data_IF_359718790389
#
_entry.id   IF_359718790389
#
_cell.length_a   1.000
_cell.length_b   1.000
_cell.length_c   1.000
_cell.angle_alpha   90.00
_cell.angle_beta   90.00
_cell.angle_gamma   90.00
#
_symmetry.space_group_name_H-M   'P 1'
#
loop_
_entity.id
_entity.type
_entity.pdbx_description
1 polymer ?
#
# COMPACT_ATOMS: atom_id res chain seq x y z
N UNK A 1 -32.80 16.01 6.78
CA UNK A 1 -32.23 15.20 5.31
C UNK A 1 -30.92 16.17 5.09
N UNK A 2 -29.93 16.33 5.46
CA UNK A 2 -28.88 17.22 5.15
C UNK A 2 -27.80 16.65 4.29
N UNK A 3 -28.29 17.98 3.37
CA UNK A 3 -27.57 18.32 1.70
C UNK A 3 -26.09 17.40 1.53
N UNK A 4 -25.60 16.72 0.98
CA UNK A 4 -23.87 16.47 1.23
C UNK A 4 -23.59 16.85 -0.15
N UNK A 5 -22.46 17.79 -0.06
CA UNK A 5 -21.53 18.09 -1.32
C UNK A 5 -20.38 17.80 -1.35
N UNK A 6 -20.06 16.31 -1.15
CA UNK A 6 -18.60 16.26 -1.18
C UNK A 6 -17.67 16.03 -2.41
N UNK A 7 -18.42 16.12 -3.38
CA UNK A 7 -18.21 15.65 -5.36
C UNK A 7 -17.48 17.19 -5.28
N UNK A 8 -17.87 18.42 -5.06
CA UNK A 8 -17.44 19.62 -5.49
C UNK A 8 -16.19 19.96 -4.55
N UNK A 9 -16.02 19.60 -2.81
CA UNK A 9 -15.32 20.13 -2.02
C UNK A 9 -13.92 19.15 -2.82
N UNK A 10 -14.32 17.68 -3.04
CA UNK A 10 -13.10 16.59 -3.11
C UNK A 10 -12.39 17.37 -4.72
N UNK A 11 -13.29 17.78 -5.71
CA UNK A 11 -12.57 18.29 -6.45
C UNK A 11 -11.64 19.86 -6.79
N UNK A 12 -12.57 20.65 -5.14
CA UNK A 12 -11.74 21.66 -5.23
C UNK A 12 -10.63 21.09 -4.27
N UNK A 13 -9.84 20.10 -3.68
CA UNK A 13 -8.96 20.27 -2.66
C UNK A 13 -8.26 19.39 -4.28
N UNK A 14 -8.61 19.02 -5.28
CA UNK A 14 -7.83 18.38 -6.14
C UNK A 14 -7.36 19.19 -7.07
N UNK A 15 -7.85 20.24 -7.49
CA UNK A 15 -7.39 21.65 -8.37
C UNK A 15 -6.06 22.10 -7.31
N UNK A 16 -6.47 22.46 -5.83
CA UNK A 16 -5.26 23.29 -4.96
C UNK A 16 -4.21 22.12 -4.78
N UNK A 17 -4.26 20.75 -4.90
CA UNK A 17 -2.86 19.74 -5.56
C UNK A 17 -2.17 20.16 -6.87
N UNK A 18 -2.98 20.01 -7.58
CA UNK A 18 -2.10 20.30 -8.97
C UNK A 18 -2.00 21.27 -9.39
N UNK A 19 -2.25 23.06 -9.20
CA UNK A 19 -2.21 24.01 -8.81
C UNK A 19 -0.95 24.36 -8.03
N UNK A 20 -0.67 23.31 -7.52
CA UNK A 20 0.70 23.68 -6.44
C UNK A 20 0.63 25.27 -5.73
N UNK A 21 -0.77 25.45 -5.47
CA UNK A 21 -1.22 26.74 -4.55
C UNK A 21 -0.83 26.40 -3.26
N UNK A 22 0.04 27.80 -2.36
CA UNK A 22 0.09 27.68 -0.89
C UNK A 22 0.37 26.16 -0.24
N UNK A 23 1.78 25.27 -0.98
CA UNK A 23 1.97 24.00 -0.76
C UNK A 23 2.94 24.55 0.31
N UNK A 24 3.33 23.54 1.38
CA UNK A 24 4.34 23.76 2.04
C UNK A 24 5.25 23.12 2.80
N UNK A 25 4.92 21.20 1.80
CA UNK A 25 6.13 20.50 1.77
C UNK A 25 6.44 20.25 0.52
N UNK A 26 7.86 19.76 0.00
CA UNK A 26 8.07 19.18 -0.83
C UNK A 26 8.68 17.94 -0.23
N UNK A 27 8.10 16.84 -1.10
CA UNK A 27 8.54 15.38 -1.00
C UNK A 27 8.70 14.68 -2.04
N UNK A 28 10.05 14.72 -2.20
CA UNK A 28 11.30 13.71 -3.07
C UNK A 28 10.42 12.22 -2.99
N UNK A 29 10.00 11.69 -4.11
CA UNK A 29 9.73 9.83 -4.23
C UNK A 29 10.70 9.46 -5.22
N UNK A 30 10.65 8.28 -4.32
CA UNK A 30 11.82 7.26 -5.87
C UNK A 30 13.54 7.66 -5.50
N UNK A 31 14.14 7.18 -6.31
CA UNK A 31 15.59 7.17 -6.35
C UNK A 31 16.22 7.18 -7.16
N UNK A 32 17.44 8.14 -7.49
CA UNK A 32 18.10 8.11 -8.76
C UNK A 32 17.32 9.11 -9.56
N UNK A 33 17.59 8.13 -11.00
CA UNK A 33 17.52 9.24 -11.51
C UNK A 33 15.70 9.23 -12.39
N UNK A 34 14.67 8.35 -11.18
CA UNK A 34 13.17 8.28 -11.43
C UNK A 34 12.75 8.86 -10.36
N UNK A 35 13.53 9.56 -9.73
CA UNK A 35 13.12 10.40 -8.56
C UNK A 35 12.24 11.71 -8.93
N UNK A 36 11.02 11.84 -8.18
CA UNK A 36 10.57 12.67 -8.37
C UNK A 36 9.90 13.65 -7.44
N UNK A 37 9.53 14.93 -7.36
CA UNK A 37 9.42 15.93 -6.38
C UNK A 37 7.67 16.01 -6.12
N UNK A 38 6.93 15.88 -5.15
CA UNK A 38 5.58 16.33 -5.29
C UNK A 38 5.26 17.36 -4.31
N UNK A 39 4.54 18.81 -4.84
CA UNK A 39 4.09 19.63 -3.78
C UNK A 39 3.35 19.25 -2.85
N UNK A 40 2.79 19.67 -1.48
CA UNK A 40 1.58 19.39 -1.01
C UNK A 40 1.22 20.00 0.42
N UNK A 41 0.68 19.72 1.43
CA UNK A 41 -0.24 20.73 2.05
C UNK A 41 0.20 19.63 3.24
N UNK A 42 0.79 19.82 4.46
CA UNK A 42 1.40 19.74 5.68
C UNK A 42 0.08 19.02 6.16
N UNK A 43 -1.30 19.76 6.52
CA UNK A 43 -2.04 19.88 7.06
C UNK A 43 -3.11 18.65 6.67
N UNK A 44 -3.10 18.63 5.84
CA UNK A 44 -3.70 17.49 5.07
C UNK A 44 -3.83 16.05 5.04
N UNK A 45 -2.23 16.06 4.78
CA UNK A 45 -1.40 14.98 4.98
C UNK A 45 -0.93 14.25 6.46
N UNK A 46 -1.27 15.12 7.50
CA UNK A 46 -1.65 15.32 8.83
C UNK A 46 -2.45 14.51 9.02
N UNK A 47 -3.85 15.03 8.61
CA UNK A 47 -5.07 14.93 8.95
C UNK A 47 -5.03 13.07 8.46
N UNK A 48 -4.75 12.74 7.38
CA UNK A 48 -5.34 11.71 6.41
C UNK A 48 -4.01 10.51 6.73
N UNK A 49 -3.34 10.87 7.09
CA UNK A 49 -1.95 9.79 8.02
C UNK A 49 -1.57 10.20 9.10
N UNK A 50 -1.62 9.33 9.94
CA UNK A 50 -0.97 8.46 10.85
C UNK A 50 0.60 8.88 10.86
N UNK A 51 0.68 8.15 10.14
CA UNK A 51 2.46 8.18 9.38
C UNK A 51 3.20 9.81 9.32
N UNK A 52 2.30 10.60 8.39
CA UNK A 52 2.54 11.75 7.58
C UNK A 52 2.10 12.68 8.84
N UNK A 53 1.20 12.55 10.12
CA UNK A 53 1.59 12.87 11.45
C UNK A 53 2.77 13.13 12.42
N UNK A 54 3.06 12.18 12.03
CA UNK A 54 4.38 11.77 13.20
C UNK A 54 5.50 12.50 12.32
N UNK A 55 5.61 12.01 11.11
CA UNK A 55 6.78 12.35 10.11
C UNK A 55 7.16 13.84 10.04
N UNK A 56 5.80 14.59 9.90
CA UNK A 56 5.74 15.57 9.46
C UNK A 56 5.59 16.57 10.39
N UNK A 57 5.62 16.37 12.45
CA UNK A 57 5.74 17.04 13.68
C UNK A 57 7.01 17.54 13.93
N UNK A 58 7.81 15.98 13.17
CA UNK A 58 9.29 16.27 13.69
C UNK A 58 9.97 17.57 13.59
N UNK A 59 10.99 17.75 14.94
CA UNK A 59 12.02 18.40 14.85
C UNK A 59 13.07 18.14 14.30
N UNK A 60 13.67 17.10 13.25
CA UNK A 60 14.26 16.96 12.80
C UNK A 60 14.04 16.71 11.23
N UNK A 61 13.26 17.61 10.44
CA UNK A 61 12.55 17.72 9.06
C UNK A 61 13.65 19.21 8.73
N UNK A 62 14.33 19.20 7.99
CA UNK A 62 14.80 20.26 7.12
C UNK A 62 13.78 21.45 7.15
N UNK A 63 13.57 22.45 7.32
CA UNK A 63 12.88 23.60 6.98
C UNK A 63 13.56 24.65 6.67
N UNK A 64 13.52 24.87 5.30
CA UNK A 64 14.25 26.38 4.43
C UNK A 64 13.09 26.83 4.30
N UNK A 65 13.09 28.33 4.65
CA UNK A 65 12.21 29.53 4.00
C UNK A 65 10.65 29.00 4.28
N UNK A 66 10.66 28.20 5.34
CA UNK A 66 9.37 27.63 5.81
C UNK A 66 8.97 26.62 5.65
N UNK A 67 9.48 26.21 4.15
CA UNK A 67 9.18 24.84 3.36
C UNK A 67 9.62 23.63 3.81
N UNK A 68 8.58 22.67 4.01
CA UNK A 68 9.21 21.42 4.74
C UNK A 68 9.91 20.65 3.04
N UNK A 69 11.16 20.04 3.54
CA UNK A 69 12.01 18.98 2.70
C UNK A 69 11.58 17.44 3.12
N UNK A 70 10.81 16.76 2.50
CA UNK A 70 11.07 15.09 2.63
C UNK A 70 11.54 14.44 2.17
N UNK A 71 11.81 13.32 2.13
CA UNK A 71 12.09 11.91 1.21
C UNK A 71 11.50 10.92 1.28
N UNK A 72 11.04 10.34 0.55
CA UNK A 72 10.17 8.92 0.45
C UNK A 72 11.21 8.37 -0.79
N UNK A 73 12.09 7.60 -0.73
CA UNK A 73 13.17 6.69 -1.83
C UNK A 73 12.32 5.17 -1.97
N UNK A 74 11.89 5.20 -0.97
CA UNK A 74 11.73 3.54 -1.83
C UNK A 74 9.79 3.52 -1.73
N UNK A 75 9.10 4.06 -2.49
CA UNK A 75 7.72 4.12 -3.27
C UNK A 75 8.22 4.32 -4.81
N UNK A 76 7.48 4.37 -5.53
CA UNK A 76 7.77 4.16 -6.49
C UNK A 76 6.94 5.56 -7.17
N UNK A 77 7.09 6.93 -8.21
CA UNK A 77 6.62 7.76 -8.10
C UNK A 77 4.77 7.77 -8.57
N UNK A 78 4.97 6.79 -9.42
CA UNK A 78 3.32 6.57 -9.95
C UNK A 78 2.48 6.27 -8.31
N UNK A 79 2.98 5.48 -7.97
CA UNK A 79 2.17 4.66 -6.84
C UNK A 79 1.79 5.71 -5.38
N UNK A 80 2.69 6.78 -5.57
CA UNK A 80 2.70 8.32 -4.25
C UNK A 80 1.97 8.72 -4.98
N UNK A 81 1.65 9.24 -6.62
CA UNK A 81 1.25 9.91 -7.07
C UNK A 81 -0.60 9.45 -6.96
N UNK A 82 -0.91 8.20 -7.13
CA UNK A 82 -2.18 7.73 -6.40
C UNK A 82 -2.51 7.93 -4.90
N UNK A 83 -1.88 7.35 -3.99
CA UNK A 83 -2.02 7.80 -3.02
C UNK A 83 -2.11 9.34 -2.60
N UNK A 84 -1.08 10.05 -3.27
CA UNK A 84 -1.33 11.46 -2.83
C UNK A 84 -2.64 11.88 -3.15
N UNK A 85 -3.05 11.61 -4.75
CA UNK A 85 -4.47 11.97 -5.14
C UNK A 85 -6.07 11.36 -4.43
N UNK A 86 -5.57 10.62 -3.54
CA UNK A 86 -6.51 9.48 -2.38
C UNK A 86 -6.48 10.39 -1.36
N UNK A 87 -5.60 10.72 -0.85
CA UNK A 87 -5.35 11.32 0.54
C UNK A 87 -6.40 12.65 0.29
N UNK A 88 -6.02 13.84 -0.73
CA UNK A 88 -6.71 14.86 -1.27
C UNK A 88 -8.24 14.42 -1.94
N UNK A 89 -8.59 13.63 -2.51
CA UNK A 89 -9.68 13.11 -3.13
C UNK A 89 -10.71 12.53 -2.39
N UNK A 90 -10.04 11.57 -1.83
CA UNK A 90 -10.87 9.98 -1.42
C UNK A 90 -11.44 9.31 -2.90
N UNK A 91 -10.54 9.89 -3.51
CA UNK A 91 -11.15 8.89 -5.13
C UNK A 91 -9.83 8.23 -5.57
N UNK A 92 -10.21 7.26 -5.81
CA UNK A 92 -8.51 6.21 -6.36
C UNK A 92 -9.49 5.56 -7.14
N UNK A 93 -8.43 5.52 -8.45
CA UNK A 93 -8.45 4.50 -10.05
C UNK A 93 -8.21 3.74 -10.09
N UNK A 94 -8.33 2.50 -10.16
CA UNK A 94 -7.18 1.35 -10.42
C UNK A 94 -7.47 0.22 -11.99
N UNK A 95 -8.45 0.59 -12.62
CA UNK A 95 -9.18 0.24 -13.43
C UNK A 95 -7.93 -0.44 -14.42
N UNK A 96 -7.40 0.73 -14.51
CA UNK A 96 -6.12 0.66 -15.84
C UNK A 96 -4.97 0.48 -15.15
N UNK A 97 -4.84 1.00 -13.92
CA UNK A 97 -3.40 0.42 -13.26
C UNK A 97 -2.35 -1.13 -13.65
N UNK A 98 -1.51 -1.15 -13.44
CA UNK A 98 -0.67 -1.96 -13.38
C UNK A 98 -0.83 -3.24 -12.21
N UNK A 99 -1.07 -4.31 -12.41
CA UNK A 99 -1.33 -4.71 -11.08
C UNK A 99 -0.11 -5.30 -9.92
N UNK A 100 1.46 -5.14 -10.59
CA UNK A 100 2.16 -4.65 -9.91
C UNK A 100 1.87 -3.39 -9.15
N UNK A 101 2.14 -2.17 -10.00
CA UNK A 101 1.84 -0.91 -8.99
C UNK A 101 0.66 -0.81 -7.74
N UNK A 102 -0.57 -1.74 -7.64
CA UNK A 102 -1.30 -2.12 -7.09
C UNK A 102 -1.06 -2.98 -5.79
N UNK A 103 0.02 -3.39 -6.33
CA UNK A 103 1.01 -4.53 -5.13
C UNK A 103 1.31 -3.59 -4.38
N UNK A 104 2.15 -2.81 -5.03
CA UNK A 104 2.96 -1.19 -4.78
C UNK A 104 2.09 -0.97 -3.76
N UNK A 105 1.22 -0.05 -4.08
CA UNK A 105 -0.11 0.77 -3.22
C UNK A 105 -0.33 0.12 -2.30
N UNK A 106 -0.52 -1.42 -2.43
CA UNK A 106 -0.73 -1.87 -0.69
C UNK A 106 0.14 -2.19 -0.08
N UNK A 107 1.99 -2.19 -0.54
CA UNK A 107 2.75 -2.25 0.87
C UNK A 107 3.07 -0.73 1.26
N UNK A 108 2.99 0.43 0.39
CA UNK A 108 2.80 1.59 0.74
C UNK A 108 1.87 2.44 1.23
N UNK A 109 0.56 1.85 1.12
CA UNK A 109 -0.55 1.86 2.39
C UNK A 109 -0.59 1.60 3.49
N UNK A 110 -0.02 0.48 3.88
CA UNK A 110 0.43 0.09 5.46
C UNK A 110 1.66 0.38 5.67
N UNK A 111 2.72 1.12 4.89
CA UNK A 111 3.93 1.70 5.63
C UNK A 111 2.77 3.55 5.91
N UNK A 112 2.65 3.49 4.92
CA UNK A 112 2.05 5.24 5.65
C UNK A 112 1.09 5.01 6.12
N UNK A 113 0.22 4.00 7.03
CA UNK A 113 -0.46 3.67 8.02
C UNK A 113 -1.80 3.84 7.17
N UNK A 114 -2.21 4.45 5.92
CA UNK A 114 -3.39 4.73 5.40
C UNK A 114 -4.18 3.28 5.08
N UNK A 115 -4.77 2.84 6.81
CA UNK A 115 -6.01 1.75 6.74
C UNK A 115 -7.22 1.45 5.74
N UNK A 116 -7.66 2.15 5.27
CA UNK A 116 -8.97 2.24 4.86
C UNK A 116 -8.77 2.71 3.65
N UNK A 117 -7.13 2.87 2.71
CA UNK A 117 -6.71 2.02 1.43
C UNK A 117 -6.40 0.99 1.05
N UNK A 118 -5.37 0.39 2.51
CA UNK A 118 -4.81 -0.55 2.48
C UNK A 118 -5.58 -1.89 1.95
N UNK A 119 -6.78 -1.82 3.11
CA UNK A 119 -7.92 -2.47 3.49
C UNK A 119 -8.81 -2.62 2.09
N UNK A 120 -8.81 -1.66 1.48
CA UNK A 120 -9.91 -1.81 0.17
C UNK A 120 -8.88 -2.42 -1.14
N UNK A 121 -7.16 -2.39 -1.16
CA UNK A 121 -6.41 -2.79 -2.40
C UNK A 121 -6.48 -4.05 -1.88
N UNK A 122 -6.90 -4.79 -0.88
CA UNK A 122 -6.05 -6.33 -0.66
C UNK A 122 -7.84 -6.32 -1.18
N UNK A 123 -9.14 -6.32 -0.41
CA UNK A 123 -10.15 -6.83 -1.41
C UNK A 123 -10.34 -6.60 -3.30
N UNK A 124 -9.60 -5.93 -3.58
CA UNK A 124 -9.95 -4.97 -4.55
C UNK A 124 -8.82 -6.14 -5.80
N UNK A 125 -7.43 -6.38 -5.23
CA UNK A 125 -6.56 -7.71 -5.63
C UNK A 125 -7.51 -8.98 -5.38
N UNK A 126 -8.05 -9.37 -4.71
CA UNK A 126 -8.67 -10.50 -4.42
C UNK A 126 -10.00 -10.96 -5.89
N UNK A 127 -10.68 -9.21 -5.61
CA UNK A 127 -11.91 -9.78 -6.69
C UNK A 127 -11.47 -9.39 -8.28
N UNK A 128 -10.48 -8.26 -8.35
CA UNK A 128 -10.58 -7.53 -9.92
C UNK A 128 -9.20 -8.31 -10.74
N UNK A 129 -8.01 -8.71 -9.71
CA UNK A 129 -6.60 -9.13 -10.10
C UNK A 129 -6.68 -10.81 -9.74
N UNK A 130 -7.14 -11.38 -9.67
CA UNK A 130 -7.66 -12.91 -8.80
C UNK A 130 -6.39 -13.69 -10.13
N UNK A 131 -6.51 -13.68 -11.13
CA UNK A 131 -5.93 -14.54 -12.00
C UNK A 131 -4.70 -13.95 -12.36
N UNK A 132 -4.38 -12.30 -12.13
CA UNK A 132 -3.03 -12.18 -12.24
C UNK A 132 -2.35 -12.37 -10.76
N UNK A 133 -2.84 -12.51 -9.46
CA UNK A 133 -2.49 -13.34 -8.64
C UNK A 133 -2.47 -15.03 -8.94
N UNK A 134 -3.39 -15.34 -9.53
CA UNK A 134 -2.51 -16.94 -9.68
C UNK A 134 -1.20 -16.96 -10.52
N UNK A 135 -1.18 -16.09 -11.66
CA UNK A 135 0.08 -16.23 -12.50
C UNK A 135 1.79 -15.16 -11.78
N UNK A 136 1.19 -14.51 -10.68
CA UNK A 136 2.38 -14.17 -9.76
C UNK A 136 2.56 -14.62 -8.40
N UNK A 137 2.11 -16.00 -8.25
CA UNK A 137 1.62 -16.34 -6.32
C UNK A 137 2.24 -16.48 -5.62
N UNK A 138 3.93 -16.72 -6.03
CA UNK A 138 4.90 -16.70 -4.91
C UNK A 138 4.97 -14.85 -4.09
N UNK A 139 5.27 -14.11 -5.66
CA UNK A 139 5.40 -12.59 -5.34
C UNK A 139 4.26 -12.10 -4.69
N UNK A 140 2.95 -12.78 -4.68
CA UNK A 140 2.19 -11.96 -3.89
C UNK A 140 1.98 -12.83 -2.33
N UNK A 141 1.90 -14.15 -2.17
CA UNK A 141 2.36 -14.58 -1.25
C UNK A 141 3.30 -13.98 -0.41
N UNK A 142 4.43 -14.45 -0.85
CA UNK A 142 5.47 -13.32 0.39
C UNK A 142 5.24 -12.14 0.36
N UNK A 143 4.49 -11.40 -0.27
CA UNK A 143 4.05 -9.86 -0.24
C UNK A 143 3.40 -9.81 1.56
N UNK A 144 2.36 -10.39 0.55
CA UNK A 144 0.88 -10.61 1.69
C UNK A 144 1.54 -10.89 3.44
N UNK A 145 2.44 -12.18 3.16
CA UNK A 145 2.49 -12.67 4.46
C UNK A 145 3.85 -12.09 5.86
N UNK A 146 4.49 -10.98 4.78
CA UNK A 146 5.00 -10.09 5.61
C UNK A 146 4.65 -8.56 6.28
N UNK A 147 3.80 -8.19 5.60
CA UNK A 147 3.04 -7.59 6.45
C UNK A 147 1.75 -7.99 6.97
N UNK A 148 1.74 -7.77 8.50
CA UNK A 148 1.43 -7.79 9.92
C UNK A 148 -0.63 -8.02 9.38
N UNK A 149 -0.81 -6.87 8.83
CA UNK A 149 -2.49 -6.78 9.07
C UNK A 149 -2.89 -7.06 7.73
N UNK A 150 -2.59 -7.95 6.71
CA UNK A 150 -2.77 -8.56 5.25
C UNK A 150 -3.95 -9.39 5.21
N UNK A 151 -4.61 -9.50 6.44
CA UNK A 151 -5.47 -10.69 6.75
C UNK A 151 -6.43 -11.34 5.67
N UNK A 152 -6.71 -10.43 4.87
CA UNK A 152 -7.56 -10.75 3.92
C UNK A 152 -6.73 -11.21 2.30
N UNK A 153 -6.06 -10.77 1.91
CA UNK A 153 -4.97 -11.38 1.01
C UNK A 153 -4.44 -12.97 1.52
N UNK A 154 -3.90 -12.81 2.74
CA UNK A 154 -2.95 -13.86 3.14
C UNK A 154 -4.28 -14.91 3.43
N UNK A 155 -5.48 -14.57 3.87
CA UNK A 155 -6.50 -15.65 3.66
C UNK A 155 -6.73 -16.22 2.25
N UNK A 156 -6.93 -15.31 1.22
CA UNK A 156 -6.99 -15.55 0.07
C UNK A 156 -6.09 -16.76 -0.74
N UNK A 157 -5.01 -16.18 -0.51
CA UNK A 157 -3.31 -17.15 -1.14
C UNK A 157 -3.51 -18.36 -0.32
N UNK A 158 -3.71 -18.72 0.76
CA UNK A 158 -3.79 -19.91 1.86
C UNK A 158 -4.77 -20.55 1.37
N UNK A 159 -6.15 -20.32 0.90
CA UNK A 159 -7.03 -21.29 0.71
C UNK A 159 -7.08 -21.48 -1.24
N UNK A 160 -6.13 -20.89 -2.15
CA UNK A 160 -5.60 -21.07 -3.11
C UNK A 160 -4.80 -22.17 -3.16
N UNK A 161 -3.62 -21.87 -1.78
CA UNK A 161 -2.45 -23.48 -1.95
C UNK A 161 -3.09 -24.22 -1.25
N UNK A 162 -4.50 -24.45 -0.30
CA UNK A 162 -4.63 -25.57 0.53
C UNK A 162 -5.37 -26.79 -0.83
N UNK A 163 -5.37 -26.24 -1.84
CA UNK A 163 -5.89 -27.46 -2.66
C UNK A 163 -4.66 -28.01 -3.03
N UNK A 164 -3.47 -27.94 -3.58
CA UNK A 164 -2.70 -27.95 -4.10
C UNK A 164 -0.99 -28.22 -3.60
N UNK A 165 -0.77 -27.92 -1.63
CA UNK A 165 0.16 -28.29 -0.85
C UNK A 165 0.93 -29.31 -1.50
N UNK A 166 0.24 -30.59 -2.16
CA UNK A 166 1.02 -31.96 -2.32
C UNK A 166 2.02 -31.97 -2.77
N UNK A 167 2.35 -30.79 -3.89
CA UNK A 167 3.60 -31.19 -4.58
C UNK A 167 4.34 -29.62 -5.25
N UNK A 168 4.04 -28.49 -4.63
CA UNK A 168 4.88 -27.29 -5.36
C UNK A 168 6.23 -27.07 -4.95
N UNK A 169 7.12 -26.87 -5.79
CA UNK A 169 8.45 -26.51 -5.77
C UNK A 169 8.47 -24.83 -4.83
N UNK A 170 6.95 -24.05 -4.90
CA UNK A 170 7.07 -22.84 -4.07
C UNK A 170 7.11 -22.59 -2.67
N UNK A 171 6.63 -23.86 -1.85
CA UNK A 171 6.30 -24.03 -0.87
C UNK A 171 8.75 -23.74 -0.15
N UNK A 172 9.41 -23.98 -0.91
CA UNK A 172 10.88 -24.50 -0.75
C UNK A 172 11.66 -23.12 -0.69
N UNK A 173 11.11 -22.13 -1.69
CA UNK A 173 11.30 -20.97 -2.28
C UNK A 173 11.14 -19.57 -1.20
N UNK A 174 10.15 -20.55 -0.47
CA UNK A 174 9.85 -19.26 1.09
C UNK A 174 10.92 -19.15 2.23
N UNK A 175 10.73 -17.88 2.77
CA UNK A 175 11.69 -17.70 3.96
C UNK A 175 11.26 -18.46 4.68
N UNK A 176 12.15 -18.48 6.08
CA UNK A 176 11.72 -18.67 7.20
C UNK A 176 11.02 -18.17 8.20
N UNK A 177 11.01 -16.78 8.00
CA UNK A 177 9.63 -15.80 8.76
C UNK A 177 8.32 -16.19 8.12
N UNK A 178 8.42 -16.20 6.84
CA UNK A 178 7.09 -16.23 6.19
C UNK A 178 6.23 -17.74 6.25
N UNK A 179 7.04 -19.02 6.46
CA UNK A 179 6.98 -20.23 6.51
C UNK A 179 6.61 -20.23 8.20
N UNK A 180 7.54 -19.43 9.30
CA UNK A 180 6.82 -19.69 10.99
C UNK A 180 5.46 -18.97 10.63
N UNK A 181 5.45 -17.82 10.32
CA UNK A 181 3.67 -17.20 10.18
C UNK A 181 2.79 -17.84 10.01
N UNK A 182 3.24 -18.65 8.77
CA UNK A 182 1.94 -19.36 7.71
C UNK A 182 1.48 -20.46 9.39
N UNK A 183 2.42 -20.97 9.33
CA UNK A 183 2.59 -22.38 10.23
C UNK A 183 1.83 -21.70 12.41
N UNK A 184 2.38 -20.81 12.50
CA UNK A 184 0.99 -19.90 13.57
C UNK A 184 0.28 -20.11 13.33
N UNK A 185 -0.69 -20.08 11.67
CA UNK A 185 -2.21 -20.26 12.02
C UNK A 185 -2.86 -21.39 11.89
N UNK A 186 -3.82 -21.88 13.13
CA UNK A 186 -4.91 -22.33 13.54
C UNK A 186 -5.36 -23.50 12.73
N UNK A 187 -5.78 -22.13 11.32
CA UNK A 187 -6.76 -23.06 10.63
C UNK A 187 -6.28 -24.21 9.52
N UNK A 188 -4.55 -24.56 9.72
CA UNK A 188 -3.60 -25.27 8.79
C UNK A 188 -4.01 -26.56 8.93
N UNK A 189 -4.55 -27.20 8.02
CA UNK A 189 -4.96 -28.85 8.12
C UNK A 189 -3.50 -29.21 7.29
N UNK A 190 -2.23 -29.51 7.71
CA UNK A 190 -1.44 -29.97 7.21
C UNK A 190 -1.18 -31.12 7.90
N UNK A 191 -1.15 -32.09 7.49
CA UNK A 191 -0.89 -33.78 8.01
C UNK A 191 0.95 -33.23 8.72
N UNK A 192 1.20 -33.95 10.23
CA UNK A 192 2.33 -33.32 10.59
C UNK A 192 3.24 -33.93 10.12
N UNK A 193 3.34 -35.35 9.33
CA UNK A 193 4.08 -36.03 8.30
C UNK A 193 4.42 -35.10 7.32
N UNK A 194 3.81 -34.41 6.67
CA UNK A 194 4.51 -33.58 5.30
C UNK A 194 4.42 -32.57 6.21
N UNK A 195 4.19 -31.53 7.09
CA UNK A 195 5.09 -31.01 7.47
C UNK A 195 6.62 -30.68 7.81
N UNK A 196 6.91 -32.07 8.50
CA UNK A 196 8.17 -32.53 8.58
C UNK A 196 8.99 -32.66 7.66
N UNK A 197 8.69 -33.12 6.83
CA UNK A 197 9.27 -33.53 5.56
C UNK A 197 9.96 -32.57 4.55
#
# INVERSE_FOLDING_TARGET
>A
MTPLFYSKLSNDLFSILNDADDYNVIIKVGENENAKEFHAHSVILRARSPYFKGALSSCWIEKKNDMIFYSKPNIAPNVFDMILRYIYTGKLELTEQPSEDILELLIASDELLIEELFDYVQVYLIKERSGWIATHFHLVFSTAFKLNNCNKLQDYCFESTCGSFSTSNEFLSLDKDTIYKMLERDDIKINEVTAWE
#
